data_IF_004457827812
#
_entry.id   IF_004457827812
#
_cell.length_a   1.000
_cell.length_b   1.000
_cell.length_c   1.000
_cell.angle_alpha   90.00
_cell.angle_beta   90.00
_cell.angle_gamma   90.00
#
_symmetry.space_group_name_H-M   'P 1'
#
loop_
_entity.id
_entity.type
_entity.pdbx_description
1 polymer ?
#
# COMPACT_ATOMS: atom_id res chain seq x y z
N UNK A 1 28.54 -65.93 -38.91
CA UNK A 1 27.52 -65.48 -38.85
C UNK A 1 26.98 -64.22 -37.81
N UNK A 2 27.22 -64.95 -36.77
CA UNK A 2 26.51 -64.11 -35.54
C UNK A 2 26.78 -62.71 -35.24
N UNK A 3 28.45 -62.41 -35.66
CA UNK A 3 29.44 -61.55 -34.95
C UNK A 3 28.49 -60.33 -35.52
N UNK A 4 28.56 -60.17 -36.90
CA UNK A 4 28.16 -58.74 -37.55
C UNK A 4 26.86 -58.01 -37.01
N UNK A 5 25.83 -59.09 -37.16
CA UNK A 5 24.78 -58.51 -36.61
C UNK A 5 24.39 -58.02 -35.41
N UNK A 6 25.41 -58.14 -34.64
CA UNK A 6 25.69 -57.42 -32.97
C UNK A 6 26.34 -56.24 -33.68
N UNK A 7 26.94 -55.61 -33.80
CA UNK A 7 27.61 -54.51 -33.69
C UNK A 7 26.84 -53.69 -34.89
N UNK A 8 25.82 -54.05 -35.50
CA UNK A 8 24.81 -53.38 -36.79
C UNK A 8 24.41 -53.25 -35.61
N UNK A 9 23.54 -53.98 -34.62
CA UNK A 9 22.57 -53.43 -33.55
C UNK A 9 23.03 -52.72 -32.41
N UNK A 10 24.18 -52.77 -31.65
CA UNK A 10 24.59 -51.76 -31.26
C UNK A 10 24.76 -50.24 -32.01
N UNK A 11 25.45 -50.14 -33.34
CA UNK A 11 24.98 -48.85 -33.80
C UNK A 11 24.17 -48.16 -34.67
N UNK A 12 22.60 -49.06 -34.28
CA UNK A 12 21.83 -48.59 -34.12
C UNK A 12 20.63 -47.91 -33.13
N UNK A 13 21.57 -48.72 -31.92
CA UNK A 13 20.83 -48.53 -30.40
C UNK A 13 21.43 -46.83 -29.84
N UNK A 14 23.07 -46.32 -30.88
CA UNK A 14 23.46 -45.41 -30.17
C UNK A 14 23.06 -44.33 -31.62
N UNK A 15 22.42 -44.71 -32.57
CA UNK A 15 22.22 -43.72 -33.41
C UNK A 15 21.06 -43.20 -32.85
N UNK A 16 19.65 -44.26 -32.56
CA UNK A 16 18.73 -43.43 -31.51
C UNK A 16 18.65 -43.08 -30.64
N UNK A 17 19.74 -43.33 -29.45
CA UNK A 17 19.82 -42.29 -28.54
C UNK A 17 20.48 -41.26 -28.69
N UNK A 18 21.46 -40.72 -29.77
CA UNK A 18 21.85 -39.47 -30.05
C UNK A 18 20.50 -38.58 -30.39
N UNK A 19 19.72 -39.41 -31.77
CA UNK A 19 18.82 -38.64 -31.80
C UNK A 19 17.42 -38.21 -30.84
N UNK A 20 17.54 -38.62 -29.27
CA UNK A 20 16.65 -38.28 -28.29
C UNK A 20 17.63 -37.22 -27.45
N UNK A 21 18.81 -37.12 -27.69
CA UNK A 21 19.64 -36.02 -27.23
C UNK A 21 19.32 -34.13 -27.87
N UNK A 22 18.78 -34.44 -28.65
CA UNK A 22 18.69 -33.07 -29.49
C UNK A 22 16.32 -32.36 -29.66
N UNK A 23 16.06 -33.42 -28.95
CA UNK A 23 14.90 -33.53 -28.74
C UNK A 23 14.05 -32.70 -27.36
N UNK A 24 15.11 -31.79 -26.92
CA UNK A 24 14.37 -31.00 -25.82
C UNK A 24 15.23 -29.99 -25.62
N UNK A 25 15.32 -28.79 -26.85
CA UNK A 25 15.47 -27.44 -26.48
C UNK A 25 14.06 -26.84 -26.23
N UNK A 26 13.01 -26.83 -25.38
CA UNK A 26 12.02 -25.86 -24.69
C UNK A 26 12.83 -24.69 -25.20
N UNK A 27 12.01 -23.75 -25.82
CA UNK A 27 12.09 -22.18 -25.93
C UNK A 27 12.31 -21.65 -24.92
N UNK A 28 12.64 -20.69 -24.13
CA UNK A 28 13.42 -19.73 -22.97
C UNK A 28 12.12 -19.44 -22.70
N UNK A 29 11.60 -19.43 -21.91
CA UNK A 29 10.23 -18.60 -21.30
C UNK A 29 10.43 -17.52 -21.48
N UNK A 30 9.76 -16.84 -22.91
CA UNK A 30 9.65 -15.52 -22.31
C UNK A 30 9.05 -14.79 -22.00
N UNK A 31 9.10 -13.90 -20.93
CA UNK A 31 8.86 -13.02 -20.06
C UNK A 31 7.05 -12.69 -20.48
N UNK A 32 6.25 -12.97 -19.77
CA UNK A 32 4.94 -12.22 -20.54
C UNK A 32 5.03 -10.79 -19.92
N UNK A 33 4.80 -9.82 -20.55
CA UNK A 33 4.79 -8.18 -20.50
C UNK A 33 4.26 -8.19 -19.16
N UNK A 34 3.96 -7.12 -17.75
CA UNK A 34 3.27 -7.17 -17.50
C UNK A 34 2.08 -6.79 -17.61
N UNK A 35 0.86 -7.47 -17.17
CA UNK A 35 -0.52 -7.31 -17.67
C UNK A 35 -1.08 -6.07 -16.67
N UNK A 36 -1.40 -5.04 -16.89
CA UNK A 36 -2.28 -4.45 -15.78
C UNK A 36 -3.70 -4.60 -16.14
N UNK A 37 -4.38 -4.94 -15.14
CA UNK A 37 -5.94 -4.52 -15.57
C UNK A 37 -6.14 -2.88 -15.94
N UNK A 38 -6.83 -2.72 -17.36
CA UNK A 38 -7.07 -1.52 -17.53
C UNK A 38 -8.56 -0.99 -16.99
N UNK A 39 -8.36 -0.39 -15.71
CA UNK A 39 -9.26 0.38 -14.45
C UNK A 39 -9.36 1.57 -15.71
N UNK A 40 -10.18 2.07 -16.09
CA UNK A 40 -10.84 3.31 -15.64
C UNK A 40 -10.99 4.12 -14.39
N UNK A 41 -10.36 4.55 -13.96
CA UNK A 41 -10.40 5.60 -13.34
C UNK A 41 -11.45 6.71 -13.15
N UNK A 42 -12.33 7.32 -12.49
CA UNK A 42 -13.23 8.66 -12.54
C UNK A 42 -12.17 9.76 -12.40
N UNK A 43 -12.23 10.90 -13.26
CA UNK A 43 -11.52 12.24 -12.54
C UNK A 43 -11.85 12.44 -11.31
N UNK A 44 -10.62 12.84 -10.57
CA UNK A 44 -10.59 12.98 -9.28
C UNK A 44 -11.27 14.37 -8.92
N UNK A 45 -12.13 14.24 -7.70
CA UNK A 45 -12.96 15.39 -7.12
C UNK A 45 -13.38 15.31 -5.73
N UNK A 46 -13.27 16.62 -5.20
CA UNK A 46 -13.05 16.52 -3.20
C UNK A 46 -13.66 17.32 -3.24
N UNK A 47 -14.61 16.83 -1.83
CA UNK A 47 -15.39 17.77 -0.94
C UNK A 47 -14.55 17.60 0.84
N UNK A 48 -14.77 18.78 1.06
CA UNK A 48 -14.52 18.88 2.47
C UNK A 48 -15.24 18.39 3.83
N UNK A 49 -14.97 17.54 4.12
CA UNK A 49 -15.58 16.60 5.52
C UNK A 49 -15.50 17.50 6.93
N UNK A 50 -15.79 17.41 7.07
CA UNK A 50 -16.35 18.16 9.05
C UNK A 50 -16.96 17.13 9.46
N UNK A 51 -16.63 16.41 10.15
CA UNK A 51 -16.85 14.24 11.43
C UNK A 51 -16.62 15.33 12.45
N UNK A 52 -17.06 14.07 13.44
CA UNK A 52 -17.10 14.63 15.07
C UNK A 52 -15.46 14.54 15.35
N UNK A 53 -14.49 13.88 14.83
CA UNK A 53 -13.52 14.25 15.01
C UNK A 53 -13.04 15.46 15.14
N UNK A 54 -11.93 16.03 15.92
CA UNK A 54 -11.27 17.41 16.21
C UNK A 54 -10.26 18.22 14.94
N UNK A 55 -11.00 17.59 13.51
CA UNK A 55 -10.25 17.79 12.30
C UNK A 55 -11.16 17.88 10.86
N UNK A 56 -10.71 18.24 10.11
CA UNK A 56 -11.34 18.27 9.16
C UNK A 56 -10.02 18.41 7.80
N UNK A 57 -10.25 17.53 6.62
CA UNK A 57 -10.01 17.38 5.60
C UNK A 57 -10.70 17.43 3.99
N UNK A 58 -10.00 17.77 3.02
CA UNK A 58 -10.65 16.57 1.91
C UNK A 58 -10.27 15.56 1.31
N UNK A 59 -11.91 14.76 1.08
CA UNK A 59 -12.24 13.53 0.95
C UNK A 59 -12.24 13.48 -0.47
N UNK A 60 -11.95 12.56 -1.59
CA UNK A 60 -12.36 12.05 -2.74
C UNK A 60 -14.22 11.80 -2.27
N UNK A 61 -14.45 12.47 -3.76
CA UNK A 61 -16.03 12.23 -3.95
C UNK A 61 -16.49 11.26 -4.25
N UNK A 62 -15.83 9.83 -4.38
CA UNK A 62 -15.77 8.43 -4.55
C UNK A 62 -16.01 7.99 -3.29
N UNK A 63 -15.51 8.06 -2.15
CA UNK A 63 -15.48 7.61 -0.80
C UNK A 63 -16.48 7.97 0.31
N UNK A 64 -16.75 6.69 1.06
CA UNK A 64 -17.79 7.22 2.35
C UNK A 64 -17.02 7.54 4.01
N UNK A 65 -17.34 8.02 4.54
CA UNK A 65 -16.83 8.22 5.44
C UNK A 65 -17.97 7.96 6.41
N UNK A 66 -17.17 6.62 8.01
CA UNK A 66 -18.20 7.36 9.13
C UNK A 66 -17.13 7.08 10.22
N UNK A 67 -17.74 7.65 11.28
CA UNK A 67 -16.99 7.26 12.71
C UNK A 67 -17.35 6.15 13.56
N UNK A 68 -16.69 5.54 13.45
CA UNK A 68 -16.57 4.05 14.42
C UNK A 68 -16.47 4.29 16.00
N UNK A 69 -15.94 4.57 16.28
CA UNK A 69 -15.56 5.12 17.50
C UNK A 69 -15.35 6.65 17.98
N UNK A 70 -15.76 6.87 18.84
CA UNK A 70 -15.34 8.27 19.60
C UNK A 70 -15.48 7.88 20.78
N UNK A 71 -14.62 7.99 21.48
CA UNK A 71 -14.82 7.68 22.92
C UNK A 71 -14.35 9.20 23.94
N UNK A 72 -15.06 8.78 24.99
CA UNK A 72 -15.00 9.83 26.02
C UNK A 72 -13.00 10.29 26.84
N UNK A 73 -12.44 8.94 26.09
CA UNK A 73 -11.10 8.97 26.60
C UNK A 73 -10.00 10.00 25.51
N UNK A 74 -10.67 10.79 24.73
CA UNK A 74 -9.80 11.64 23.80
C UNK A 74 -9.55 11.26 22.96
N UNK A 75 -10.50 9.71 22.59
CA UNK A 75 -9.81 9.13 20.88
C UNK A 75 -11.32 9.12 20.13
N UNK A 76 -10.42 9.14 18.89
CA UNK A 76 -11.80 9.25 17.49
C UNK A 76 -11.14 8.09 16.57
N UNK A 77 -12.13 7.12 15.85
CA UNK A 77 -11.66 6.10 15.06
C UNK A 77 -12.52 6.61 14.05
N UNK A 78 -12.32 7.11 12.54
CA UNK A 78 -12.71 6.67 11.73
C UNK A 78 -12.66 5.86 10.03
N UNK A 79 -13.63 5.01 9.97
CA UNK A 79 -13.38 4.29 8.67
C UNK A 79 -13.88 5.38 7.30
N UNK A 80 -12.68 5.38 6.47
CA UNK A 80 -13.21 5.61 5.18
C UNK A 80 -13.21 5.10 4.33
N UNK A 81 -14.30 4.04 3.58
CA UNK A 81 -14.39 2.98 2.30
C UNK A 81 -14.00 3.93 1.19
N UNK A 82 -13.63 3.16 0.48
CA UNK A 82 -12.83 3.50 -0.87
C UNK A 82 -13.35 3.13 -1.81
N UNK A 83 -14.59 2.53 -2.00
CA UNK A 83 -15.51 2.68 -2.81
C UNK A 83 -14.92 1.57 -3.84
N UNK A 84 -15.03 1.92 -5.30
CA UNK A 84 -14.65 0.86 -6.04
C UNK A 84 -13.22 0.30 -5.87
N UNK A 85 -11.99 0.78 -5.26
CA UNK A 85 -11.29 0.88 -5.08
C UNK A 85 -10.79 -0.95 -3.31
N UNK A 86 -12.44 -0.98 -3.39
CA UNK A 86 -12.18 -2.16 -2.55
C UNK A 86 -11.54 -2.64 -1.22
N UNK A 87 -11.63 -1.13 -0.57
CA UNK A 87 -10.27 -1.13 0.79
C UNK A 87 -10.90 -0.19 1.86
N UNK A 88 -10.69 -0.12 3.15
CA UNK A 88 -10.91 1.39 3.91
C UNK A 88 -8.60 2.30 3.84
N UNK A 89 -9.68 3.10 4.38
CA UNK A 89 -8.93 3.96 4.94
C UNK A 89 -9.01 4.03 6.51
N UNK A 90 -8.12 3.63 7.47
CA UNK A 90 -8.75 3.98 8.99
C UNK A 90 -8.03 5.41 9.42
N UNK A 91 -8.71 6.49 10.16
CA UNK A 91 -7.93 7.23 11.17
C UNK A 91 -7.89 7.18 12.37
N UNK A 92 -6.95 7.12 13.13
CA UNK A 92 -6.83 6.78 14.61
C UNK A 92 -6.39 7.96 14.85
N UNK A 93 -7.26 8.89 15.59
CA UNK A 93 -6.93 9.92 16.30
C UNK A 93 -7.09 9.95 17.93
N UNK A 94 -5.71 10.43 18.33
CA UNK A 94 -5.15 10.51 19.85
C UNK A 94 -5.37 11.75 20.28
N UNK A 95 -5.71 12.46 21.26
CA UNK A 95 -5.09 13.74 22.14
C UNK A 95 -4.01 13.59 22.89
N UNK A 96 -3.01 14.23 22.56
CA UNK A 96 -1.47 14.20 23.04
C UNK A 96 -2.01 14.52 24.63
N UNK A 97 -1.39 13.32 25.55
CA UNK A 97 -1.19 13.96 27.15
C UNK A 97 -0.86 14.72 27.30
N UNK A 98 0.83 14.72 26.94
CA UNK A 98 1.55 15.85 27.34
C UNK A 98 2.36 15.79 26.46
N UNK A 99 3.36 17.12 26.25
CA UNK A 99 4.65 17.06 25.31
C UNK A 99 5.52 16.12 25.40
N UNK A 100 5.60 15.66 26.39
CA UNK A 100 7.06 14.26 26.32
C UNK A 100 6.30 12.91 25.97
N UNK A 101 4.75 12.74 25.86
CA UNK A 101 4.46 11.57 24.84
C UNK A 101 4.52 11.40 23.88
N UNK A 102 4.83 12.82 22.54
CA UNK A 102 4.77 12.73 21.39
C UNK A 102 6.00 12.09 20.90
N UNK A 103 7.08 12.02 21.27
CA UNK A 103 7.74 10.98 20.62
C UNK A 103 7.45 9.43 20.85
N UNK A 104 7.02 9.33 21.89
CA UNK A 104 6.48 7.72 21.93
C UNK A 104 5.31 7.32 21.00
N UNK A 105 4.80 8.62 21.22
CA UNK A 105 3.53 8.37 19.89
C UNK A 105 4.10 8.18 18.34
N UNK A 106 4.97 9.16 18.21
CA UNK A 106 5.70 9.13 16.46
C UNK A 106 6.26 7.68 16.64
N UNK A 107 7.06 7.35 17.80
CA UNK A 107 7.95 5.96 17.63
C UNK A 107 6.79 5.03 17.49
N UNK A 108 5.85 4.60 17.91
CA UNK A 108 5.09 4.04 17.99
C UNK A 108 4.33 3.73 16.32
N UNK A 109 3.90 4.94 15.83
CA UNK A 109 4.02 5.13 14.37
C UNK A 109 4.84 4.56 13.41
N UNK A 110 5.89 4.94 13.45
CA UNK A 110 7.11 4.43 12.91
C UNK A 110 7.24 2.47 13.02
N UNK A 111 7.14 2.53 13.88
CA UNK A 111 6.99 0.99 14.38
C UNK A 111 6.63 -0.11 13.61
N UNK A 112 5.15 0.70 13.09
CA UNK A 112 3.87 0.09 12.33
C UNK A 112 4.08 0.18 10.89
N UNK A 113 5.33 1.32 10.46
CA UNK A 113 5.46 0.95 9.11
C UNK A 113 6.57 -0.10 9.06
N UNK A 114 7.52 -0.12 10.29
CA UNK A 114 8.95 -0.92 10.27
C UNK A 114 8.62 -2.51 9.94
N UNK A 115 7.18 -2.64 10.92
CA UNK A 115 6.74 -4.48 10.71
C UNK A 115 6.76 -5.22 9.30
N UNK A 116 6.31 -3.71 8.32
CA UNK A 116 6.20 -4.53 6.90
C UNK A 116 7.68 -4.21 6.18
N UNK A 117 8.73 -3.98 6.76
CA UNK A 117 9.93 -4.28 5.94
C UNK A 117 10.58 -5.19 5.75
N UNK A 118 10.15 -6.57 6.19
CA UNK A 118 10.56 -7.70 5.95
C UNK A 118 9.47 -8.52 4.50
N UNK A 119 8.37 -7.62 3.85
CA UNK A 119 7.96 -7.54 2.80
C UNK A 119 8.08 -6.75 1.74
N UNK A 120 8.37 -5.59 2.12
CA UNK A 120 8.61 -4.43 1.74
C UNK A 120 9.90 -4.52 0.40
N UNK A 121 9.53 -3.60 -0.69
CA UNK A 121 10.91 -3.92 -1.41
C UNK A 121 11.48 -2.44 -1.29
N UNK A 122 10.61 -1.50 -1.31
CA UNK A 122 11.17 -0.26 -0.53
C UNK A 122 10.13 0.68 0.08
N UNK A 123 10.70 1.09 0.84
CA UNK A 123 9.66 2.67 1.96
C UNK A 123 10.53 3.90 1.08
N UNK A 124 9.07 4.40 0.84
CA UNK A 124 9.73 6.21 0.44
C UNK A 124 8.70 6.98 1.40
N UNK A 125 9.56 8.04 2.02
CA UNK A 125 8.96 9.11 2.44
C UNK A 125 8.39 10.48 2.25
N UNK A 126 7.46 10.98 2.08
CA UNK A 126 7.20 12.71 2.51
C UNK A 126 7.15 13.30 3.68
N UNK A 127 7.66 14.30 4.10
CA UNK A 127 7.80 14.96 5.04
C UNK A 127 6.34 16.28 4.65
N UNK A 128 5.42 16.06 5.55
CA UNK A 128 3.88 17.05 5.59
C UNK A 128 4.33 18.10 6.52
N UNK A 129 4.79 19.35 6.00
CA UNK A 129 4.98 20.48 7.07
C UNK A 129 4.16 21.53 6.24
N UNK A 130 2.94 21.53 7.37
CA UNK A 130 2.01 23.33 7.00
C UNK A 130 2.13 23.89 8.59
N UNK A 131 2.58 25.05 8.26
CA UNK A 131 2.89 25.69 9.33
C UNK A 131 1.57 26.84 9.41
N UNK A 132 1.17 26.99 8.41
CA UNK A 132 -0.55 27.96 8.72
C UNK A 132 -0.97 27.13 9.31
N UNK A 133 -1.51 25.90 9.00
CA UNK A 133 -2.56 25.07 9.92
C UNK A 133 -2.05 24.42 10.62
N UNK A 134 -0.33 24.31 11.02
CA UNK A 134 0.01 23.42 12.17
C UNK A 134 0.24 22.00 12.15
N UNK A 135 0.01 21.59 10.18
CA UNK A 135 0.34 20.19 10.61
C UNK A 135 1.52 19.80 9.80
N UNK A 136 1.95 18.53 10.87
CA UNK A 136 3.59 18.04 10.37
C UNK A 136 3.24 16.41 10.87
N UNK A 137 4.16 16.19 10.03
CA UNK A 137 3.81 14.69 9.50
C UNK A 137 4.93 13.92 8.80
N UNK A 138 4.27 12.47 8.40
CA UNK A 138 5.17 11.88 7.73
C UNK A 138 4.54 10.96 6.61
N UNK A 139 4.08 11.24 5.60
CA UNK A 139 3.40 10.11 4.46
C UNK A 139 4.86 9.08 4.35
N UNK A 140 3.87 7.70 4.55
CA UNK A 140 5.15 6.79 4.00
C UNK A 140 3.91 6.06 2.88
N UNK A 141 4.93 5.27 1.50
CA UNK A 141 4.42 4.86 0.77
C UNK A 141 5.39 3.45 0.64
N UNK A 142 4.76 1.88 1.06
CA UNK A 142 5.70 1.04 1.22
C UNK A 142 5.08 0.27 -0.35
N UNK A 143 6.18 -0.04 -0.77
CA UNK A 143 6.38 -0.54 -2.47
C UNK A 143 6.88 -1.96 -2.51
N UNK A 144 6.12 -3.35 -2.83
CA UNK A 144 5.73 -4.64 -2.31
C UNK A 144 4.98 -5.49 -1.97
N UNK A 145 4.46 -6.76 -1.78
CA UNK A 145 3.55 -7.25 -1.27
C UNK A 145 3.38 -7.34 -0.13
N UNK A 146 3.25 -6.26 0.70
CA UNK A 146 2.71 -5.80 2.04
C UNK A 146 1.38 -5.60 2.27
N UNK A 147 0.55 -5.55 3.40
CA UNK A 147 -0.32 -5.71 3.84
C UNK A 147 -1.22 -3.87 3.45
N UNK A 148 -0.30 -3.30 3.71
CA UNK A 148 -0.74 -1.93 3.85
C UNK A 148 0.31 -1.12 2.75
N UNK A 149 -0.24 -0.65 1.87
CA UNK A 149 1.19 0.49 1.14
C UNK A 149 1.16 1.51 1.48
N UNK A 150 -0.14 2.24 2.19
CA UNK A 150 0.23 3.89 2.25
C UNK A 150 -0.01 4.28 4.12
N UNK A 151 0.67 4.76 4.72
CA UNK A 151 0.35 4.77 5.95
C UNK A 151 0.90 6.29 6.32
N UNK A 152 0.56 7.31 7.27
CA UNK A 152 0.70 8.37 8.02
C UNK A 152 0.58 8.66 8.98
N UNK A 153 1.40 10.11 9.75
CA UNK A 153 0.92 10.57 10.77
C UNK A 153 0.91 12.25 10.89
N UNK A 154 -0.14 12.54 11.15
CA UNK A 154 0.09 14.15 11.16
C UNK A 154 -0.37 14.43 12.41
N UNK A 155 0.46 15.81 13.28
CA UNK A 155 0.46 16.19 14.71
C UNK A 155 0.34 17.79 14.00
N UNK A 156 -0.19 18.63 15.48
CA UNK A 156 0.06 19.84 15.39
C UNK A 156 0.97 19.97 16.79
N UNK A 157 2.02 19.18 16.68
CA UNK A 157 2.96 18.95 17.81
C UNK A 157 2.69 19.51 19.22
N UNK A 158 1.66 19.75 19.70
CA UNK A 158 1.10 19.76 21.51
C UNK A 158 -0.40 19.27 21.70
N UNK A 159 -1.16 18.83 21.17
CA UNK A 159 -2.42 18.15 21.53
C UNK A 159 -3.13 17.03 20.32
N UNK A 160 -2.56 17.11 19.36
CA UNK A 160 -3.01 16.50 18.20
C UNK A 160 -2.57 15.57 17.43
N UNK A 161 -2.67 14.19 17.69
CA UNK A 161 -2.43 13.18 16.91
C UNK A 161 -3.32 12.39 16.12
N UNK A 162 -3.38 12.15 14.69
CA UNK A 162 -3.65 11.30 14.43
C UNK A 162 -2.73 10.73 13.30
N UNK A 163 -2.79 8.74 12.82
CA UNK A 163 -2.50 8.05 12.34
C UNK A 163 -3.32 7.98 11.81
N UNK A 164 -2.80 7.45 9.94
CA UNK A 164 -3.65 6.96 9.12
C UNK A 164 -3.22 5.16 8.40
N UNK A 165 -4.09 4.85 7.97
CA UNK A 165 -3.67 3.38 7.44
C UNK A 165 -4.57 2.88 6.11
N UNK A 166 -3.87 2.05 5.26
CA UNK A 166 -5.28 2.04 4.24
C UNK A 166 -4.55 0.58 4.09
N UNK A 167 -5.86 0.02 4.35
CA UNK A 167 -5.95 -1.60 4.18
C UNK A 167 -7.13 -2.06 2.53
N UNK A 168 -6.70 -2.59 1.92
CA UNK A 168 -7.38 -3.12 0.70
C UNK A 168 -7.69 -4.75 1.21
N UNK A 169 -8.92 -4.89 0.66
CA UNK A 169 -9.32 -6.02 1.16
C UNK A 169 -9.34 -7.35 -0.35
N UNK A 170 -7.71 -7.28 -0.66
CA UNK A 170 -7.43 -8.02 -2.01
C UNK A 170 -6.18 -8.67 -1.17
N UNK A 171 -5.72 -9.68 -1.55
CA UNK A 171 -4.07 -10.48 -1.40
C UNK A 171 -3.50 -9.12 -2.21
N UNK A 172 -2.35 -9.46 -1.07
CA UNK A 172 -0.94 -8.23 -1.60
C UNK A 172 -0.38 -8.66 -3.04
N UNK A 173 -0.48 -7.95 -4.07
CA UNK A 173 0.08 -8.18 -5.06
C UNK A 173 0.55 -6.72 -6.34
N UNK A 174 1.76 -6.62 -5.38
CA UNK A 174 2.25 -5.02 -6.03
C UNK A 174 1.90 -4.47 -7.26
N UNK A 175 2.30 -5.55 -8.09
CA UNK A 175 2.32 -5.22 -9.53
C UNK A 175 1.02 -4.85 -10.29
N UNK A 176 0.33 -5.88 -9.94
CA UNK A 176 -1.38 -5.83 -10.50
C UNK A 176 -1.80 -4.39 -9.88
N UNK A 177 -1.50 -4.36 -8.69
CA UNK A 177 -1.88 -3.66 -7.73
C UNK A 177 -1.88 -1.56 -8.05
N UNK A 178 -0.48 -1.61 -8.46
CA UNK A 178 -0.15 -0.32 -9.00
C UNK A 178 -0.98 0.87 -9.66
N UNK A 179 -1.76 0.09 -10.69
CA UNK A 179 -2.75 1.31 -11.15
C UNK A 179 -3.22 2.29 -10.11
N UNK A 180 -4.30 0.31 -9.53
CA UNK A 180 -5.17 1.27 -8.17
C UNK A 180 -4.25 2.37 -6.80
N UNK A 181 -3.18 1.93 -6.34
CA UNK A 181 -2.32 2.67 -5.67
C UNK A 181 -1.96 3.99 -6.10
N UNK A 182 -1.07 3.93 -7.32
CA UNK A 182 -1.16 4.98 -7.94
C UNK A 182 -2.21 6.28 -8.14
N UNK A 183 -3.34 6.00 -8.33
CA UNK A 183 -4.96 6.33 -8.34
C UNK A 183 -5.27 6.96 -6.62
N UNK A 184 -5.15 6.12 -5.53
CA UNK A 184 -5.32 6.29 -4.87
C UNK A 184 -4.20 7.17 -3.46
N UNK A 185 -2.96 7.11 -4.18
CA UNK A 185 -1.89 7.76 -3.54
C UNK A 185 -2.40 9.58 -4.13
N UNK A 186 -3.21 9.69 -5.32
CA UNK A 186 -2.91 11.18 -5.29
C UNK A 186 -4.77 11.83 -4.12
N UNK A 187 -5.11 10.53 -4.23
CA UNK A 187 -6.16 11.08 -3.31
C UNK A 187 -5.67 11.26 -1.77
N UNK A 188 -4.60 10.17 -1.52
CA UNK A 188 -4.54 10.18 -0.44
C UNK A 188 -3.60 11.60 0.08
N UNK A 189 -2.77 12.15 -0.76
CA UNK A 189 -1.98 13.32 -0.75
C UNK A 189 -2.90 14.52 -0.85
N UNK A 190 -3.72 14.72 -1.32
CA UNK A 190 -4.84 15.73 -0.93
C UNK A 190 -5.60 15.49 0.02
N UNK A 191 -6.04 14.97 0.75
CA UNK A 191 -5.98 14.84 1.94
C UNK A 191 -5.08 15.45 3.05
N UNK A 192 -3.99 14.60 3.13
CA UNK A 192 -2.85 14.77 4.03
C UNK A 192 -2.38 16.45 3.69
N UNK A 193 -2.62 16.92 2.72
CA UNK A 193 -2.08 18.56 2.47
C UNK A 193 -3.08 19.27 2.95
N UNK A 194 -4.81 18.83 2.57
CA UNK A 194 -5.49 19.60 3.14
C UNK A 194 -6.40 19.73 4.50
N UNK A 195 -5.24 19.11 5.26
CA UNK A 195 -5.72 18.57 6.55
C UNK A 195 -5.95 19.56 7.28
N UNK A 196 -6.50 19.90 8.33
CA UNK A 196 -6.68 20.98 9.71
C UNK A 196 -7.21 20.77 10.48
N UNK A 197 -6.94 21.31 12.14
CA UNK A 197 -7.38 20.81 13.03
C UNK A 197 -8.45 21.50 13.36
N UNK A 198 -9.17 21.47 13.70
CA UNK A 198 -10.68 22.08 14.20
C UNK A 198 -10.42 23.38 15.23
N UNK A 199 -10.47 24.19 15.33
CA UNK A 199 -10.25 25.46 16.40
C UNK A 199 -12.18 25.44 17.46
N UNK A 200 -11.27 24.76 18.85
CA UNK A 200 -11.83 24.97 19.55
C UNK A 200 -12.59 26.07 20.22
#
# INVERSE_FOLDING_TARGET
MIKNNQKSFIRFLLAFLILNAYACKEPAPVPKPPTYLNINFPDHSYTYVKGDCPYEFKLASLYNYKTIENSKFNSCIQEIKLGPLNGSLFLYYISIPSKDSLPDIINFSNDRVDEHKFKADKIEFEQIIDTKNRVFGTFFELKGNVATNFQFYLTDSSQHFVRGEVLLNCRPNYDSLRPVLNYLKIDLLELVHNFKWKKD
#
